data_IF_753313860055
#
_entry.id   IF_753313860055
#
_cell.length_a   1.000
_cell.length_b   1.000
_cell.length_c   1.000
_cell.angle_alpha   90.00
_cell.angle_beta   90.00
_cell.angle_gamma   90.00
#
_symmetry.space_group_name_H-M   'P 1'
#
loop_
_entity.id
_entity.type
_entity.pdbx_description
1 polymer ?
#
# COMPACT_ATOMS: atom_id res chain seq x y z
N UNK A 1 -46.41 -19.56 -6.00
CA UNK A 1 -44.69 -19.53 -5.31
C UNK A 1 -44.24 -18.03 -4.88
N UNK A 2 -44.67 -17.51 -3.82
CA UNK A 2 -44.21 -16.08 -4.02
C UNK A 2 -42.33 -15.97 -3.81
N UNK A 3 -42.12 -15.20 -4.16
CA UNK A 3 -40.54 -14.03 -4.47
C UNK A 3 -40.96 -13.17 -3.23
N UNK A 4 -40.24 -13.65 -2.50
CA UNK A 4 -39.80 -12.12 -1.69
C UNK A 4 -39.05 -11.05 -1.98
N UNK A 5 -39.78 -9.96 -1.84
CA UNK A 5 -39.16 -8.89 -1.72
C UNK A 5 -37.81 -8.18 -1.45
N UNK A 6 -37.13 -7.80 -2.64
CA UNK A 6 -35.50 -7.53 -2.75
C UNK A 6 -35.73 -6.69 -1.57
N UNK A 7 -34.97 -6.89 -0.47
CA UNK A 7 -33.81 -6.21 0.36
C UNK A 7 -32.68 -5.87 -0.47
N UNK A 8 -32.49 -4.23 -0.09
CA UNK A 8 -31.44 -3.54 -0.38
C UNK A 8 -29.52 -4.14 -0.24
N UNK A 9 -29.37 -5.01 -1.35
CA UNK A 9 -27.97 -5.49 -1.22
C UNK A 9 -26.90 -5.06 -1.30
N UNK A 10 -26.45 -3.94 -0.13
CA UNK A 10 -25.42 -3.32 0.14
C UNK A 10 -24.12 -4.35 -0.64
N UNK A 11 -23.21 -3.79 -1.46
CA UNK A 11 -22.00 -4.62 -1.80
C UNK A 11 -21.69 -5.53 -0.60
N UNK A 12 -21.10 -6.54 -0.37
CA UNK A 12 -20.56 -7.34 0.62
C UNK A 12 -19.23 -6.48 0.76
N UNK A 13 -19.39 -6.18 2.19
CA UNK A 13 -17.96 -5.66 2.66
C UNK A 13 -16.76 -6.19 2.35
N UNK A 14 -15.60 -5.47 1.55
CA UNK A 14 -14.59 -6.70 1.55
C UNK A 14 -13.90 -7.14 2.57
N UNK A 15 -13.86 -8.46 2.93
CA UNK A 15 -13.44 -9.21 3.66
C UNK A 15 -11.84 -9.31 3.56
N UNK A 16 -10.76 -8.88 4.32
CA UNK A 16 -9.33 -8.71 4.19
C UNK A 16 -8.67 -9.94 5.11
N UNK A 17 -7.96 -10.95 4.55
CA UNK A 17 -6.73 -11.87 5.62
C UNK A 17 -5.39 -10.87 5.98
N UNK A 18 -5.39 -11.17 7.25
CA UNK A 18 -3.98 -11.16 7.93
C UNK A 18 -3.04 -11.64 8.00
N UNK A 19 -2.66 -12.40 7.56
CA UNK A 19 -1.57 -13.16 8.14
C UNK A 19 -2.20 -14.60 8.39
N UNK A 20 -3.45 -15.15 7.68
CA UNK A 20 -4.08 -15.97 7.42
C UNK A 20 -5.14 -16.24 8.55
N UNK A 21 -5.58 -14.93 9.19
CA UNK A 21 -7.02 -14.72 10.00
C UNK A 21 -7.97 -13.49 9.24
N UNK A 22 -8.66 -13.89 9.17
CA UNK A 22 -9.78 -12.70 8.62
C UNK A 22 -9.95 -11.60 9.36
N UNK A 23 -9.42 -10.74 9.47
CA UNK A 23 -10.09 -9.02 9.87
C UNK A 23 -11.57 -9.02 9.89
N UNK A 24 -11.99 -8.43 11.29
CA UNK A 24 -13.23 -7.81 11.66
C UNK A 24 -13.65 -6.63 11.33
N UNK A 25 -13.16 -6.27 10.39
CA UNK A 25 -13.33 -4.39 9.77
C UNK A 25 -12.63 -3.79 10.99
N UNK A 26 -13.82 -2.43 11.06
CA UNK A 26 -13.64 -1.52 12.29
C UNK A 26 -12.54 -1.75 12.97
N UNK A 27 -12.75 -2.93 13.93
CA UNK A 27 -12.52 -2.87 15.36
C UNK A 27 -10.42 -3.69 14.89
N UNK A 28 -10.11 -4.03 13.87
CA UNK A 28 -8.85 -4.43 13.23
C UNK A 28 -8.24 -3.29 12.62
N UNK A 29 -8.91 -2.16 11.99
CA UNK A 29 -8.24 -1.39 11.01
C UNK A 29 -9.09 0.34 11.33
N UNK A 30 -8.86 0.71 12.60
CA UNK A 30 -8.92 2.48 11.97
C UNK A 30 -9.34 2.81 11.30
N UNK A 31 -10.17 3.95 11.09
CA UNK A 31 -10.00 5.30 9.53
C UNK A 31 -8.33 5.64 9.69
N UNK A 32 -7.27 5.93 10.87
CA UNK A 32 -6.31 6.36 10.51
C UNK A 32 -5.30 5.54 10.06
N UNK A 33 -5.39 4.04 10.30
CA UNK A 33 -4.60 2.69 9.68
C UNK A 33 -4.59 2.84 8.63
N UNK A 34 -5.99 2.60 7.92
CA UNK A 34 -6.25 2.84 6.57
C UNK A 34 -5.68 4.29 5.73
N UNK A 35 -5.67 5.19 6.10
CA UNK A 35 -5.17 6.70 6.27
C UNK A 35 -3.75 6.18 5.89
N UNK A 36 -2.82 5.77 6.76
CA UNK A 36 -1.60 5.73 6.77
C UNK A 36 -0.93 4.56 5.42
N UNK A 37 -1.72 3.13 5.17
CA UNK A 37 -1.79 2.88 4.18
C UNK A 37 -2.24 3.45 2.59
N UNK A 38 -2.61 4.15 2.88
CA UNK A 38 -2.66 4.95 1.23
C UNK A 38 -1.68 6.08 1.39
N UNK A 39 -0.94 6.62 2.11
CA UNK A 39 0.45 7.32 2.08
C UNK A 39 1.45 6.16 1.86
N UNK A 40 1.88 6.53 0.67
CA UNK A 40 3.16 5.65 0.36
C UNK A 40 4.25 6.39 0.86
N UNK A 41 5.24 5.61 1.20
CA UNK A 41 6.68 6.12 2.19
C UNK A 41 7.37 7.17 1.09
N UNK A 42 7.54 8.85 1.32
CA UNK A 42 8.10 9.44 0.11
C UNK A 42 9.75 8.44 -0.12
N UNK A 43 10.26 8.78 -1.15
CA UNK A 43 11.02 7.80 -1.49
C UNK A 43 12.42 8.69 -0.65
N UNK A 44 13.29 8.35 0.01
CA UNK A 44 14.26 8.75 0.43
C UNK A 44 15.13 8.59 -0.60
N UNK A 45 15.53 9.36 -1.56
CA UNK A 45 16.06 10.07 -2.49
C UNK A 45 17.42 9.98 -1.44
N UNK A 46 18.14 9.17 -0.94
CA UNK A 46 20.04 9.64 -0.73
C UNK A 46 20.20 11.00 -1.98
N UNK A 47 20.64 11.80 -1.50
CA UNK A 47 20.86 13.35 -1.52
C UNK A 47 22.80 12.78 -2.42
N UNK A 48 22.07 11.82 -3.61
CA UNK A 48 23.66 11.45 -4.39
C UNK A 48 24.78 12.49 -4.05
N UNK A 49 25.37 12.86 -3.58
CA UNK A 49 26.72 14.11 -4.00
C UNK A 49 26.81 13.74 -5.33
N UNK A 50 26.62 15.01 -6.25
CA UNK A 50 26.52 14.89 -8.14
C UNK A 50 28.08 14.11 -8.23
N UNK A 51 27.84 13.09 -9.56
CA UNK A 51 28.47 12.60 -10.21
C UNK A 51 29.75 13.38 -10.76
N UNK A 52 30.69 13.36 -9.63
CA UNK A 52 32.04 13.95 -10.16
C UNK A 52 32.02 12.80 -11.44
N UNK A 53 32.60 12.95 -12.16
CA UNK A 53 33.42 12.42 -13.63
C UNK A 53 34.92 12.04 -12.82
N UNK A 54 34.46 10.66 -12.13
CA UNK A 54 35.57 9.90 -11.21
C UNK A 54 36.51 9.62 -12.78
N UNK A 55 37.09 10.25 -13.06
CA UNK A 55 38.01 10.29 -14.31
C UNK A 55 39.00 9.05 -14.36
N UNK A 56 38.70 8.17 -14.51
CA UNK A 56 39.44 6.93 -14.53
C UNK A 56 41.11 6.97 -15.43
N UNK A 57 42.34 7.62 -14.66
CA UNK A 57 43.22 7.50 -15.17
C UNK A 57 44.02 6.34 -16.24
N UNK A 58 43.64 6.43 -16.79
CA UNK A 58 44.20 5.06 -17.62
C UNK A 58 45.80 5.44 -17.90
N UNK A 59 46.14 4.13 -18.10
CA UNK A 59 47.66 4.24 -18.63
C UNK A 59 48.07 5.17 -20.01
N UNK A 60 48.58 6.33 -19.96
CA UNK A 60 49.16 6.49 -21.39
C UNK A 60 50.36 6.41 -21.57
N UNK A 61 50.40 5.50 -22.54
CA UNK A 61 51.78 4.48 -23.23
C UNK A 61 52.48 3.91 -22.00
#
# INVERSE_FOLDING_TARGET
KVKPAGGISFPPKPTVFISGVIARGDKDFPPAAAQVAHQKPHASMDKHPSPRTQHIQQPRK
#
